data_IF_564576595680
#
_entry.id   IF_564576595680
#
_cell.length_a   1.000
_cell.length_b   1.000
_cell.length_c   1.000
_cell.angle_alpha   90.00
_cell.angle_beta   90.00
_cell.angle_gamma   90.00
#
_symmetry.space_group_name_H-M   'P 1'
#
loop_
_entity.id
_entity.type
_entity.pdbx_description
1 polymer ?
#
# COMPACT_ATOMS: atom_id res chain seq x y z
N UNK A 1 4.01 7.77 -19.45
CA UNK A 1 3.00 6.85 -19.44
C UNK A 1 2.23 7.13 -18.20
N UNK A 2 0.93 6.91 -18.29
CA UNK A 2 0.05 6.93 -17.27
C UNK A 2 0.11 5.69 -16.69
N UNK A 3 1.17 5.61 -15.54
CA UNK A 3 1.59 4.15 -15.02
C UNK A 3 0.81 3.57 -14.67
N UNK A 4 -0.04 4.08 -13.45
CA UNK A 4 -1.37 3.32 -13.05
C UNK A 4 -2.55 2.52 -14.09
N UNK A 5 -2.85 3.29 -15.21
CA UNK A 5 -3.52 2.65 -15.97
C UNK A 5 -2.59 1.56 -16.80
N UNK A 6 -1.40 1.73 -17.02
CA UNK A 6 -0.78 0.92 -17.03
C UNK A 6 -0.54 -0.37 -16.78
N UNK A 7 -0.73 -0.31 -15.04
CA UNK A 7 -0.64 -1.56 -14.16
C UNK A 7 -1.82 -1.92 -14.46
N UNK A 8 -3.08 -1.22 -14.42
CA UNK A 8 -4.28 -1.83 -14.85
C UNK A 8 -4.84 -2.39 -15.66
N UNK A 9 -3.95 -1.75 -16.81
CA UNK A 9 -4.39 -2.80 -17.85
C UNK A 9 -3.11 -4.37 -17.85
N UNK A 10 -2.30 -4.18 -17.71
CA UNK A 10 -1.30 -5.53 -17.18
C UNK A 10 -2.19 -6.66 -16.60
N UNK A 11 -2.71 -5.94 -15.52
CA UNK A 11 -3.88 -7.02 -14.55
C UNK A 11 -4.71 -7.48 -15.22
N UNK A 12 -5.56 -6.53 -15.99
CA UNK A 12 -7.04 -7.11 -16.64
C UNK A 12 -6.45 -8.08 -17.96
N UNK A 13 -5.10 -7.96 -18.43
CA UNK A 13 -4.72 -8.73 -19.55
C UNK A 13 -4.42 -9.66 -19.08
N UNK A 14 -3.49 -9.67 -17.61
CA UNK A 14 -3.16 -11.31 -17.49
C UNK A 14 -4.26 -12.12 -16.65
N UNK A 15 -5.23 -11.11 -16.57
CA UNK A 15 -6.54 -12.05 -15.80
C UNK A 15 -7.45 -12.25 -17.04
N UNK A 16 -7.88 -11.43 -18.20
CA UNK A 16 -8.20 -12.29 -19.45
C UNK A 16 -7.51 -13.51 -20.41
N UNK A 17 -6.21 -13.33 -19.89
CA UNK A 17 -5.70 -14.76 -20.27
C UNK A 17 -6.43 -16.19 -20.26
N UNK A 18 -6.81 -16.02 -18.62
CA UNK A 18 -7.47 -17.09 -17.80
C UNK A 18 -9.15 -17.38 -18.51
N UNK A 19 -9.28 -18.33 -19.51
CA UNK A 19 -10.83 -18.51 -19.95
C UNK A 19 -11.54 -18.56 -19.17
N UNK A 20 -11.36 -19.25 -17.81
CA UNK A 20 -12.58 -19.50 -16.37
C UNK A 20 -12.95 -17.95 -16.18
N UNK A 21 -12.66 -17.07 -16.05
CA UNK A 21 -12.91 -15.89 -15.60
C UNK A 21 -13.96 -14.98 -16.48
N UNK A 22 -14.89 -14.27 -16.12
CA UNK A 22 -15.91 -14.21 -16.95
C UNK A 22 -15.58 -12.23 -16.84
N UNK A 23 -16.26 -11.47 -17.98
CA UNK A 23 -15.37 -10.05 -17.97
C UNK A 23 -16.04 -9.11 -16.86
N UNK A 24 -17.12 -9.48 -15.54
CA UNK A 24 -17.21 -9.35 -15.08
C UNK A 24 -16.00 -9.34 -13.83
N UNK A 25 -15.83 -10.99 -13.97
CA UNK A 25 -14.82 -10.94 -12.72
C UNK A 25 -13.38 -10.53 -12.83
N UNK A 26 -12.95 -10.52 -13.81
CA UNK A 26 -11.63 -9.87 -14.43
C UNK A 26 -12.03 -8.25 -13.98
N UNK A 27 -12.76 -7.05 -14.18
CA UNK A 27 -12.84 -6.02 -13.54
C UNK A 27 -13.02 -6.11 -11.91
N UNK A 28 -13.45 -6.88 -11.15
CA UNK A 28 -13.71 -6.95 -9.95
C UNK A 28 -12.07 -7.11 -9.53
N UNK A 29 -11.53 -8.22 -9.81
CA UNK A 29 -10.20 -8.71 -9.69
C UNK A 29 -9.17 -7.54 -9.65
N UNK A 30 -9.55 -6.80 -11.42
CA UNK A 30 -8.36 -5.74 -11.58
C UNK A 30 -8.71 -4.50 -10.29
N UNK A 31 -9.85 -4.72 -9.93
CA UNK A 31 -10.31 -3.12 -8.48
C UNK A 31 -9.17 -3.96 -7.59
N UNK A 32 -9.84 -4.91 -7.49
CA UNK A 32 -9.50 -5.51 -5.90
C UNK A 32 -7.70 -5.42 -5.73
N UNK A 33 -6.67 -5.78 -6.55
CA UNK A 33 -5.39 -6.19 -6.99
C UNK A 33 -4.83 -4.40 -6.92
N UNK A 34 -5.35 -3.69 -7.90
CA UNK A 34 -4.69 -2.35 -7.83
C UNK A 34 -5.04 -1.70 -6.53
N UNK A 35 -6.47 -1.85 -5.95
CA UNK A 35 -6.21 -0.94 -4.91
C UNK A 35 -5.55 -1.45 -3.36
N UNK A 36 -5.13 -3.44 -3.53
CA UNK A 36 -4.43 -3.62 -2.55
C UNK A 36 -2.68 -2.84 -2.75
N UNK A 37 -2.43 -2.63 -4.30
CA UNK A 37 -1.73 -1.73 -4.53
C UNK A 37 -1.87 -0.15 -3.91
N UNK A 38 -2.80 0.46 -4.10
CA UNK A 38 -3.10 1.73 -4.06
C UNK A 38 -2.62 1.66 -2.04
N UNK A 39 -3.59 0.97 -1.45
CA UNK A 39 -3.29 0.64 -0.39
C UNK A 39 -1.65 0.97 0.49
N UNK A 40 -1.26 -0.27 -0.40
CA UNK A 40 0.20 -0.14 0.16
C UNK A 40 0.86 1.29 -0.21
N UNK A 41 0.63 1.88 -1.17
CA UNK A 41 1.53 2.68 -1.36
C UNK A 41 1.31 4.10 -0.45
N UNK A 42 -0.08 3.50 0.01
CA UNK A 42 -1.16 4.66 1.20
C UNK A 42 -0.67 4.54 2.18
N UNK A 43 -0.25 3.14 3.03
CA UNK A 43 0.03 2.55 4.17
C UNK A 43 1.67 3.25 4.05
N UNK A 44 2.41 3.01 3.31
CA UNK A 44 4.00 3.55 3.11
C UNK A 44 4.34 4.97 3.28
N UNK A 45 3.91 5.52 2.52
CA UNK A 45 3.77 7.19 2.64
C UNK A 45 2.97 7.45 3.81
N UNK A 46 1.79 6.79 4.61
CA UNK A 46 1.48 7.16 5.78
C UNK A 46 2.66 6.66 7.21
N UNK A 47 3.09 5.35 6.95
CA UNK A 47 4.24 5.26 7.84
C UNK A 47 5.29 6.43 7.93
N UNK A 48 6.18 6.35 6.95
CA UNK A 48 7.48 7.10 6.59
C UNK A 48 6.88 8.72 7.18
N UNK A 49 5.13 9.26 6.89
CA UNK A 49 5.21 10.88 7.71
C UNK A 49 5.01 10.71 9.35
N UNK A 50 5.08 9.59 9.91
CA UNK A 50 4.53 9.12 11.20
C UNK A 50 5.89 8.55 11.71
N UNK A 51 7.02 8.01 10.88
CA UNK A 51 8.24 7.58 11.72
C UNK A 51 9.03 8.92 11.83
N UNK A 52 8.54 10.10 10.93
CA UNK A 52 9.34 11.40 10.80
C UNK A 52 9.35 12.94 11.22
N UNK A 53 7.69 12.56 11.04
CA UNK A 53 6.95 13.96 11.88
C UNK A 53 6.11 13.47 12.44
N UNK A 54 4.79 12.78 12.51
CA UNK A 54 3.47 13.35 13.14
C UNK A 54 3.51 12.31 14.33
N UNK A 55 4.50 10.89 14.44
CA UNK A 55 4.34 10.09 15.81
C UNK A 55 2.79 9.83 16.33
N UNK A 56 1.62 9.37 15.28
CA UNK A 56 0.58 9.65 15.61
C UNK A 56 0.26 7.90 15.82
N UNK A 57 1.06 7.38 15.18
CA UNK A 57 1.09 5.61 15.50
C UNK A 57 1.65 4.98 17.27
N UNK A 58 1.96 6.19 18.02
CA UNK A 58 2.02 6.10 19.40
C UNK A 58 0.54 6.43 19.80
N UNK A 59 -0.15 7.17 19.54
CA UNK A 59 -1.28 6.90 20.04
C UNK A 59 -2.80 6.50 19.38
N UNK A 60 -2.87 5.86 18.19
CA UNK A 60 -3.78 5.53 17.74
C UNK A 60 -3.44 3.58 17.31
N UNK A 61 -4.16 2.92 17.72
CA UNK A 61 -4.21 1.74 17.09
C UNK A 61 -5.09 1.45 16.90
N UNK A 62 -4.90 1.25 14.64
CA UNK A 62 -5.74 0.69 13.95
C UNK A 62 -6.10 -0.76 14.32
N UNK A 63 -7.45 -1.08 14.74
CA UNK A 63 -7.33 -2.39 14.59
C UNK A 63 -7.88 -2.54 13.44
N UNK A 64 -7.74 -4.24 13.19
CA UNK A 64 -8.47 -4.95 12.13
C UNK A 64 -9.06 -5.05 11.47
N UNK A 65 -10.36 -4.35 12.11
CA UNK A 65 -11.63 -4.40 12.09
C UNK A 65 -11.75 -2.45 10.89
N UNK A 66 -11.15 -2.15 11.33
CA UNK A 66 -10.98 -0.38 10.89
C UNK A 66 -10.17 -0.32 9.26
N UNK A 67 -8.84 -1.84 9.57
CA UNK A 67 -8.32 -1.61 8.51
C UNK A 67 -9.38 -2.06 7.44
N UNK A 68 -10.28 -3.50 7.89
CA UNK A 68 -10.55 -3.68 6.63
C UNK A 68 -11.61 -2.84 5.88
N UNK A 69 -12.45 -1.64 6.48
CA UNK A 69 -13.27 -0.64 6.15
C UNK A 69 -12.12 0.32 5.25
N UNK A 70 -10.81 0.39 5.54
CA UNK A 70 -10.38 1.44 4.84
C UNK A 70 -10.03 0.65 3.42
N UNK A 71 -9.54 -0.80 3.65
CA UNK A 71 -9.57 -1.55 2.00
C UNK A 71 -10.63 -1.48 1.32
N UNK A 72 -12.11 -1.51 1.92
CA UNK A 72 -13.13 -1.52 1.68
C UNK A 72 -13.91 -0.03 0.64
N UNK A 73 -13.29 0.78 1.37
CA UNK A 73 -13.04 2.34 0.70
C UNK A 73 -12.61 2.49 -0.43
N UNK A 74 -11.12 2.34 -0.27
CA UNK A 74 -10.34 2.52 -1.06
C UNK A 74 -10.87 1.37 -2.12
N UNK A 75 -11.07 0.53 -2.15
CA UNK A 75 -11.58 -0.48 -3.35
C UNK A 75 -12.61 0.02 -4.06
N UNK A 76 -14.13 0.66 -3.43
CA UNK A 76 -14.95 1.28 -3.68
C UNK A 76 -14.88 2.43 -4.69
N UNK A 77 -13.69 3.36 -3.82
CA UNK A 77 -13.32 4.37 -4.47
C UNK A 77 -12.72 4.21 -5.92
N UNK A 78 -11.63 3.46 -5.80
CA UNK A 78 -10.64 2.87 -7.21
C UNK A 78 -11.66 2.10 -8.57
N UNK A 79 -12.74 1.37 -7.66
CA UNK A 79 -13.64 0.67 -8.85
C UNK A 79 -14.64 1.91 -9.58
N UNK A 80 -15.20 2.68 -8.74
CA UNK A 80 -16.35 3.92 -9.08
C UNK A 80 -15.75 5.12 -9.99
N UNK A 81 -14.61 5.44 -9.36
CA UNK A 81 -13.74 6.33 -10.36
C UNK A 81 -12.72 5.98 -11.41
N UNK A 82 -12.26 5.14 -11.58
CA UNK A 82 -11.29 4.96 -12.44
C UNK A 82 -11.44 3.29 -12.91
N UNK A 83 -12.15 1.97 -12.77
CA UNK A 83 -12.20 1.04 -13.39
C UNK A 83 -13.34 0.60 -13.89
N UNK A 84 -15.06 1.43 -13.37
CA UNK A 84 -15.80 1.45 -14.15
C UNK A 84 -15.67 1.05 -15.08
N UNK A 85 -15.21 2.58 -15.79
CA UNK A 85 -15.30 2.86 -17.07
C UNK A 85 -14.14 2.22 -18.27
N UNK A 86 -13.80 1.49 -17.42
CA UNK A 86 -12.12 0.85 -18.43
C UNK A 86 -11.45 1.55 -19.43
N UNK A 87 -11.58 2.61 -18.49
CA UNK A 87 -10.69 3.93 -19.84
C UNK A 87 -9.04 3.61 -19.81
N UNK A 88 -8.80 2.40 -18.95
CA UNK A 88 -7.40 2.09 -19.29
C UNK A 88 -6.92 0.77 -20.05
N UNK A 89 -7.76 0.52 -20.77
CA UNK A 89 -7.78 0.05 -21.64
C UNK A 89 -7.54 0.65 -23.26
N UNK A 90 -8.11 1.84 -23.29
CA UNK A 90 -8.41 2.68 -24.34
C UNK A 90 -6.87 3.64 -24.84
N UNK A 91 -5.86 3.08 -23.69
CA UNK A 91 -4.67 4.06 -23.98
C UNK A 91 -3.69 3.41 -25.28
N UNK A 92 -4.38 2.59 -26.18
CA UNK A 92 -3.18 1.57 -26.81
C UNK A 92 -1.78 1.15 -26.17
N UNK A 93 -2.31 0.90 -25.24
CA UNK A 93 -1.32 0.17 -24.19
C UNK A 93 -0.30 -1.12 -24.93
N UNK A 94 0.97 -1.18 -25.33
CA UNK A 94 1.38 -2.57 -25.98
C UNK A 94 1.66 -3.49 -24.34
N UNK A 95 1.81 -4.93 -24.83
CA UNK A 95 2.99 -5.77 -23.21
C UNK A 95 3.86 -5.66 -23.51
N UNK A 96 4.29 -4.74 -22.98
CA UNK A 96 5.96 -5.03 -23.07
C UNK A 96 6.86 -5.10 -21.64
N UNK A 97 8.26 -5.74 -21.91
CA UNK A 97 8.77 -6.39 -20.25
C UNK A 97 9.00 -5.34 -20.02
N UNK A 98 9.54 -4.22 -20.37
CA UNK A 98 10.10 -3.14 -19.73
C UNK A 98 8.76 -2.41 -18.66
N UNK A 99 7.24 -2.14 -19.31
CA UNK A 99 6.41 -1.81 -18.34
C UNK A 99 6.60 -2.53 -17.51
N UNK A 100 6.93 -3.82 -17.64
CA UNK A 100 6.61 -4.70 -16.45
C UNK A 100 7.72 -4.94 -15.22
N UNK A 101 9.01 -5.06 -15.71
CA UNK A 101 9.98 -4.56 -14.59
C UNK A 101 9.96 -3.12 -14.43
N UNK A 102 8.96 -2.16 -14.43
CA UNK A 102 8.73 -1.08 -14.03
C UNK A 102 7.63 -1.12 -12.84
N UNK A 103 6.71 -2.05 -12.71
CA UNK A 103 5.92 -2.54 -11.81
C UNK A 103 6.27 -3.23 -10.78
N UNK A 104 7.42 -3.95 -10.97
CA UNK A 104 8.24 -5.04 -9.72
C UNK A 104 9.02 -4.47 -9.34
N UNK A 105 10.06 -3.05 -10.15
CA UNK A 105 10.44 -2.49 -9.50
C UNK A 105 10.14 -1.60 -8.45
N UNK A 106 8.69 -0.98 -8.83
CA UNK A 106 7.72 0.11 -7.88
C UNK A 106 7.56 -0.82 -6.19
N UNK A 107 7.11 -2.30 -6.74
CA UNK A 107 6.87 -2.73 -5.63
C UNK A 107 8.18 -3.27 -4.78
N UNK A 108 9.08 -3.58 -5.13
CA UNK A 108 10.91 -3.53 -4.83
C UNK A 108 10.87 -2.48 -3.97
N UNK A 109 10.76 -1.43 -4.52
CA UNK A 109 10.70 -0.09 -3.38
C UNK A 109 9.83 0.35 -2.42
N UNK A 110 8.58 -0.14 -2.59
CA UNK A 110 7.35 0.30 -1.87
C UNK A 110 8.15 -0.76 -0.14
N UNK A 111 8.67 -1.81 -0.82
CA UNK A 111 8.96 -2.92 0.50
C UNK A 111 10.16 -2.29 0.97
N UNK A 112 11.25 -2.12 0.22
CA UNK A 112 13.08 -1.65 0.72
C UNK A 112 11.99 -0.81 1.92
N UNK A 113 11.65 0.31 1.23
CA UNK A 113 10.91 1.55 2.11
C UNK A 113 10.37 1.15 3.64
N UNK A 114 9.15 -0.06 3.32
CA UNK A 114 8.40 -0.73 4.49
C UNK A 114 9.54 -1.11 5.71
N UNK A 115 10.49 -1.65 5.13
CA UNK A 115 11.38 -2.58 6.44
C UNK A 115 12.30 -1.43 6.82
N UNK A 116 12.71 -0.34 6.06
CA UNK A 116 13.74 1.17 6.48
C UNK A 116 13.22 1.58 8.10
N UNK A 117 11.64 1.69 7.48
CA UNK A 117 10.40 2.47 8.65
C UNK A 117 10.62 1.53 9.61
N UNK A 118 10.06 0.37 9.11
CA UNK A 118 10.17 -0.85 10.32
C UNK A 118 11.28 -0.79 11.32
N UNK A 119 12.23 -0.76 10.84
CA UNK A 119 13.69 -1.09 11.42
C UNK A 119 13.47 0.26 12.38
N UNK A 120 13.54 1.74 11.86
CA UNK A 120 14.00 2.67 12.42
C UNK A 120 12.76 3.00 13.67
N UNK A 121 11.16 2.69 13.57
CA UNK A 121 10.11 2.55 14.08
C UNK A 121 10.46 1.69 15.75
N UNK A 122 11.29 0.09 15.35
CA UNK A 122 11.85 -0.84 16.52
C UNK A 122 12.71 0.00 17.07
N UNK A 123 13.70 0.80 17.00
CA UNK A 123 15.07 1.39 17.20
C UNK A 123 14.08 2.75 18.33
N UNK A 124 13.16 3.34 17.68
CA UNK A 124 12.81 4.64 18.35
C UNK A 124 12.08 3.73 19.60
N UNK A 125 11.01 3.16 19.66
CA UNK A 125 10.55 2.35 20.57
C UNK A 125 11.30 1.49 21.42
N UNK A 126 12.34 1.29 21.32
CA UNK A 126 13.52 0.65 22.32
C UNK A 126 13.95 1.75 22.55
N UNK A 127 13.94 2.97 22.63
CA UNK A 127 15.09 4.08 23.01
C UNK A 127 14.00 4.81 23.95
N UNK A 128 12.44 4.78 23.81
CA UNK A 128 11.92 5.37 24.42
C UNK A 128 12.02 4.60 25.80
N UNK A 129 11.64 3.23 25.77
CA UNK A 129 11.66 2.01 26.65
C UNK A 129 13.10 2.73 27.75
N UNK A 130 13.99 2.52 27.43
CA UNK A 130 15.21 2.88 27.86
C UNK A 130 15.34 4.48 28.72
N UNK A 131 14.53 5.31 28.02
CA UNK A 131 14.56 6.85 28.51
C UNK A 131 13.69 6.67 29.74
N UNK A 132 12.55 6.09 29.64
CA UNK A 132 11.42 5.50 30.91
C UNK A 132 11.74 4.78 31.76
N UNK A 133 12.69 3.60 31.59
CA UNK A 133 13.23 3.14 32.63
C UNK A 133 14.38 3.65 33.39
N UNK A 134 15.06 4.67 33.08
CA UNK A 134 16.49 5.54 33.83
C UNK A 134 15.50 6.77 34.37
N UNK A 135 14.66 7.17 34.18
CA UNK A 135 13.80 8.09 34.95
C UNK A 135 12.70 7.27 36.03
N UNK A 136 12.33 5.78 35.76
CA UNK A 136 12.30 5.15 36.81
C UNK A 136 12.91 4.88 37.65
N UNK A 137 14.24 4.44 37.54
CA UNK A 137 14.97 4.31 38.85
C UNK A 137 15.77 5.68 39.30
N UNK A 138 15.65 6.54 38.70
CA UNK A 138 16.32 7.94 39.31
C UNK A 138 15.11 8.40 40.09
N UNK A 139 13.61 8.23 39.73
CA UNK A 139 12.67 8.43 41.02
C UNK A 139 13.03 7.72 42.20
N UNK A 140 13.33 6.50 42.22
CA UNK A 140 13.05 5.77 43.17
C UNK A 140 14.22 5.66 44.33
N UNK A 141 15.30 6.32 43.92
CA UNK A 141 16.97 6.39 44.45
C UNK A 141 16.80 7.89 45.38
N UNK A 142 15.95 8.83 45.43
CA UNK A 142 15.78 9.62 45.98
C UNK A 142 14.67 10.19 47.03
#
# INVERSE_FOLDING_TARGET
MKFYYYLLFRIHKTLSKNKNYSEKDIVIFTSLISSIYILFLMLTIYFTIDVFYLHVTNYIDINKLSFVFILLGISYLNYYFIIRNKKYLDHNFNEDKMGGYLIIASLGIIFTIFIIIANKNRERLNNDRKITFNEKQLNHTL
#
